data_IF_962453683135
#
_entry.id   IF_962453683135
#
_cell.length_a   1.000
_cell.length_b   1.000
_cell.length_c   1.000
_cell.angle_alpha   90.00
_cell.angle_beta   90.00
_cell.angle_gamma   90.00
#
_symmetry.space_group_name_H-M   'P 1'
#
loop_
_entity.id
_entity.type
_entity.pdbx_description
1 polymer ?
#
# COMPACT_ATOMS: atom_id res chain seq x y z
N UNK A 1 1.08 -21.91 -15.03
CA UNK A 1 0.04 -21.08 -14.84
C UNK A 1 0.91 -19.67 -14.18
N UNK A 2 0.70 -18.65 -14.29
CA UNK A 2 1.50 -17.73 -14.21
C UNK A 2 0.83 -16.99 -13.16
N UNK A 3 2.15 -16.84 -11.62
CA UNK A 3 1.51 -16.41 -10.14
C UNK A 3 1.72 -14.78 -10.03
N UNK A 4 0.35 -14.57 -9.76
CA UNK A 4 0.35 -12.82 -9.05
C UNK A 4 1.58 -12.10 -8.87
N UNK A 5 2.26 -11.49 -9.32
CA UNK A 5 3.09 -10.55 -8.29
C UNK A 5 3.28 -10.03 -7.32
N UNK A 6 4.02 -10.10 -6.30
CA UNK A 6 3.98 -9.68 -4.97
C UNK A 6 5.01 -8.28 -5.32
N UNK A 7 4.09 -7.36 -4.72
CA UNK A 7 5.60 -6.18 -4.56
C UNK A 7 5.20 -5.61 -3.10
N UNK A 8 6.37 -5.19 -3.15
CA UNK A 8 6.63 -4.52 -1.80
C UNK A 8 6.43 -2.87 -1.59
N UNK A 9 5.36 -2.68 -1.55
CA UNK A 9 5.23 -0.71 -1.36
C UNK A 9 5.63 0.04 -0.24
N UNK A 10 6.62 0.82 0.05
CA UNK A 10 6.89 1.28 1.07
C UNK A 10 5.76 2.86 1.16
N UNK A 11 5.51 3.36 2.35
CA UNK A 11 4.58 4.30 2.66
C UNK A 11 5.39 5.77 2.34
N UNK A 12 6.84 5.50 2.77
CA UNK A 12 7.57 6.61 2.40
C UNK A 12 7.42 7.40 4.25
N UNK A 13 7.68 8.79 3.96
CA UNK A 13 7.54 9.73 5.20
C UNK A 13 6.58 9.79 5.94
N UNK A 14 5.73 9.33 6.78
CA UNK A 14 4.86 9.44 7.61
C UNK A 14 4.20 10.51 7.94
N UNK A 15 4.87 11.70 7.46
CA UNK A 15 4.02 13.07 8.04
C UNK A 15 4.00 13.70 6.04
N UNK A 16 3.93 12.64 5.23
CA UNK A 16 4.00 13.44 3.99
C UNK A 16 2.60 12.33 3.32
N UNK A 17 1.97 12.36 1.89
CA UNK A 17 0.95 11.73 1.50
C UNK A 17 0.97 10.34 1.38
N UNK A 18 2.16 10.01 1.76
CA UNK A 18 2.46 8.36 0.95
C UNK A 18 1.52 7.36 1.40
N UNK A 19 0.88 7.57 2.92
CA UNK A 19 0.14 6.43 3.62
C UNK A 19 -1.54 6.57 3.13
N UNK A 20 -1.92 7.78 2.54
CA UNK A 20 -3.57 8.24 2.10
C UNK A 20 -2.96 7.61 0.83
N UNK A 21 -2.00 7.40 -0.19
CA UNK A 21 -1.60 7.01 -1.84
C UNK A 21 -2.10 5.83 -1.41
N UNK A 22 -1.23 5.06 -0.34
CA UNK A 22 -1.12 3.99 -0.06
C UNK A 22 -2.68 3.06 0.23
N UNK A 23 -3.17 4.11 1.00
CA UNK A 23 -5.05 3.59 1.11
C UNK A 23 -5.70 3.55 -0.31
N UNK A 24 -5.46 4.88 -1.27
CA UNK A 24 -6.16 5.22 -2.41
C UNK A 24 -5.80 3.85 -2.89
N UNK A 25 -4.38 3.79 -3.45
CA UNK A 25 -4.58 2.15 -4.09
C UNK A 25 -4.60 1.05 -3.74
N UNK A 26 -5.28 0.60 -2.55
CA UNK A 26 -5.75 -0.43 -1.96
C UNK A 26 -6.99 -0.64 -2.47
N UNK A 27 -7.79 0.21 -2.81
CA UNK A 27 -9.21 0.02 -3.72
C UNK A 27 -9.21 -0.31 -5.11
N UNK A 28 -8.23 0.05 -5.35
CA UNK A 28 -8.24 -0.41 -7.09
C UNK A 28 -7.84 -2.01 -7.25
N UNK A 29 -8.33 -2.44 -8.23
CA UNK A 29 -7.77 -3.80 -9.12
C UNK A 29 -6.60 -3.97 -9.72
N UNK A 30 -5.60 -4.45 -9.31
CA UNK A 30 -4.19 -4.15 -9.72
C UNK A 30 -3.74 -5.74 -10.05
N UNK A 31 -3.18 -5.98 -11.19
CA UNK A 31 -3.06 -7.35 -11.21
C UNK A 31 -1.31 -7.81 -10.60
N UNK A 32 -1.35 -7.62 -9.21
CA UNK A 32 -0.67 -7.61 -8.55
C UNK A 32 -1.37 -8.17 -7.38
N UNK A 33 -0.43 -8.62 -6.04
CA UNK A 33 -0.27 -8.75 -4.73
C UNK A 33 0.00 -7.12 -4.44
N UNK A 34 -0.14 -6.10 -4.12
CA UNK A 34 0.99 -5.25 -3.13
C UNK A 34 0.29 -5.06 -1.69
N UNK A 35 1.98 -5.23 -1.28
CA UNK A 35 2.41 -5.68 0.12
C UNK A 35 2.23 -4.66 0.66
N UNK A 36 1.67 -3.54 1.26
CA UNK A 36 1.87 -2.09 1.94
C UNK A 36 2.82 -2.43 3.04
N UNK A 37 4.14 -2.09 2.99
CA UNK A 37 4.75 -1.67 4.27
C UNK A 37 4.64 -0.62 4.83
N UNK A 38 4.20 -0.82 5.86
CA UNK A 38 3.91 0.77 6.80
C UNK A 38 3.29 0.58 8.48
N UNK A 39 2.95 1.39 9.38
CA UNK A 39 2.67 1.81 10.38
C UNK A 39 1.47 1.51 9.91
N UNK A 40 0.72 0.18 11.10
CA UNK A 40 -0.97 -0.11 10.66
C UNK A 40 -1.85 1.30 11.42
N UNK A 41 -0.93 1.43 12.24
CA UNK A 41 -1.91 2.62 13.45
C UNK A 41 -2.10 3.86 12.67
N UNK A 42 -1.39 4.23 11.82
CA UNK A 42 -0.97 5.51 11.06
C UNK A 42 -2.11 5.06 9.94
N UNK A 43 -2.07 4.09 9.47
CA UNK A 43 -3.41 3.93 8.13
C UNK A 43 -5.07 3.70 9.06
N UNK A 44 -5.13 3.26 10.32
CA UNK A 44 -6.42 3.51 10.96
C UNK A 44 -6.52 4.76 10.99
N UNK A 45 -5.72 5.39 11.04
CA UNK A 45 -6.06 6.69 11.92
C UNK A 45 -6.53 8.44 10.64
N UNK A 46 -6.16 7.16 9.01
CA UNK A 46 -6.51 8.12 7.74
C UNK A 46 -8.32 7.66 7.29
#
# INVERSE_FOLDING_TARGET
>A
MIATPRIALTSGEPAGIGPELCLALALEELPCELVCLADESLLAER
#
